data_IF_295636010229
#
_entry.id   IF_295636010229
#
_cell.length_a   1.000
_cell.length_b   1.000
_cell.length_c   1.000
_cell.angle_alpha   90.00
_cell.angle_beta   90.00
_cell.angle_gamma   90.00
#
_symmetry.space_group_name_H-M   'P 1'
#
loop_
_entity.id
_entity.type
_entity.pdbx_description
1 polymer ?
#
# COMPACT_ATOMS: atom_id res chain seq x y z
N UNK A 1 55.70 5.06 35.78
CA UNK A 1 55.72 4.80 34.12
C UNK A 1 55.29 3.53 33.41
N UNK A 2 54.13 3.44 33.12
CA UNK A 2 52.92 2.60 32.98
C UNK A 2 52.87 2.23 31.56
N UNK A 3 52.84 1.55 30.20
CA UNK A 3 52.57 1.21 29.26
C UNK A 3 51.45 1.18 28.56
N UNK A 4 51.24 2.65 27.38
CA UNK A 4 50.09 2.41 27.17
C UNK A 4 49.64 1.31 25.83
N UNK A 5 48.93 0.49 26.39
CA UNK A 5 48.78 -0.90 25.09
C UNK A 5 47.43 0.18 24.50
N UNK A 6 47.88 0.03 23.12
CA UNK A 6 46.50 0.15 21.81
C UNK A 6 46.52 -0.57 21.37
N UNK A 7 45.04 -0.93 21.59
CA UNK A 7 44.11 -1.96 21.24
C UNK A 7 43.12 -1.15 19.91
N UNK A 8 44.08 -2.16 18.20
CA UNK A 8 43.61 -1.82 16.81
C UNK A 8 41.82 -1.69 16.80
N UNK A 9 41.39 -1.24 16.23
CA UNK A 9 39.92 -1.23 15.93
C UNK A 9 39.68 -2.36 14.97
N UNK A 10 39.14 -3.51 15.19
CA UNK A 10 38.94 -4.88 14.19
C UNK A 10 37.91 -3.84 13.27
N UNK A 11 37.83 -4.00 11.93
CA UNK A 11 36.88 -3.34 11.32
C UNK A 11 36.00 -4.55 11.72
N UNK A 12 34.75 -3.99 11.95
CA UNK A 12 33.73 -5.16 11.65
C UNK A 12 33.09 -5.35 9.93
N UNK A 13 32.65 -6.49 9.64
CA UNK A 13 32.94 -6.84 8.48
C UNK A 13 31.15 -6.41 7.83
N UNK A 14 30.80 -5.84 7.07
CA UNK A 14 30.00 -5.14 6.55
C UNK A 14 28.59 -6.28 6.71
N UNK A 15 27.47 -6.21 7.85
CA UNK A 15 26.32 -6.88 7.94
C UNK A 15 25.46 -5.56 6.64
N UNK A 16 25.39 -6.57 5.76
CA UNK A 16 24.45 -6.25 4.82
C UNK A 16 23.12 -6.04 5.45
N UNK A 17 22.39 -5.39 6.22
CA UNK A 17 21.05 -4.24 6.47
C UNK A 17 20.54 -5.06 4.86
N UNK A 18 19.46 -6.10 5.01
CA UNK A 18 18.55 -6.09 4.46
C UNK A 18 17.71 -4.98 4.74
N UNK A 19 17.31 -4.32 4.15
CA UNK A 19 16.76 -3.33 3.91
C UNK A 19 15.25 -3.60 4.31
N UNK A 20 15.00 -3.70 5.36
CA UNK A 20 13.53 -3.87 6.29
C UNK A 20 12.43 -3.12 5.96
N UNK A 21 12.17 -4.09 4.24
CA UNK A 21 10.59 -3.83 3.87
C UNK A 21 10.44 -2.37 4.77
N UNK A 22 9.39 -1.27 4.61
CA UNK A 22 8.43 -0.07 5.04
C UNK A 22 7.47 -0.78 5.75
N UNK A 23 7.41 -0.62 6.66
CA UNK A 23 5.47 -1.10 7.42
C UNK A 23 4.83 -0.68 6.25
N UNK A 24 3.75 -2.03 5.81
CA UNK A 24 2.22 -0.98 5.15
C UNK A 24 1.62 -0.13 5.64
N UNK A 25 1.64 0.80 5.65
CA UNK A 25 0.78 2.00 6.01
C UNK A 25 -0.71 2.48 5.46
N UNK A 26 -1.67 1.68 5.96
CA UNK A 26 -2.81 2.60 5.73
C UNK A 26 -2.91 3.50 6.19
N UNK A 27 -3.21 4.56 4.84
CA UNK A 27 -3.08 6.01 4.88
C UNK A 27 -4.40 6.43 4.51
N UNK A 28 -5.55 5.99 4.04
CA UNK A 28 -6.84 6.61 3.47
C UNK A 28 -7.68 4.85 3.63
N UNK A 29 -8.70 5.41 3.85
CA UNK A 29 -10.08 4.13 3.84
C UNK A 29 -11.07 4.93 3.60
N UNK A 30 -12.04 3.90 2.92
CA UNK A 30 -13.75 4.99 2.91
C UNK A 30 -14.70 4.10 1.77
N UNK A 31 -15.96 4.45 2.06
CA UNK A 31 -16.81 3.79 1.52
C UNK A 31 -17.92 4.63 1.21
N UNK A 32 -18.53 4.88 0.01
CA UNK A 32 -19.81 5.80 -0.57
C UNK A 32 -21.29 5.33 -0.90
N UNK A 33 -22.12 5.15 -0.66
CA UNK A 33 -23.10 4.60 -1.38
C UNK A 33 -23.48 5.46 -2.72
N UNK A 34 -23.66 4.60 -3.56
CA UNK A 34 -24.29 5.03 -4.81
C UNK A 34 -26.03 5.45 -4.76
N UNK A 35 -26.55 6.34 -4.98
CA UNK A 35 -27.84 6.08 -5.37
C UNK A 35 -28.68 7.11 -6.59
N UNK A 36 -29.71 6.56 -6.52
CA UNK A 36 -30.65 6.67 -7.89
C UNK A 36 -31.95 6.96 -7.48
N UNK A 37 -32.67 8.66 -7.05
CA UNK A 37 -33.53 8.80 -7.10
C UNK A 37 -34.33 8.35 -5.60
N UNK A 38 -33.07 8.69 -4.40
CA UNK A 38 -33.00 8.04 -2.90
C UNK A 38 -32.92 6.50 -2.96
N UNK A 39 -33.12 5.94 -4.23
CA UNK A 39 -32.95 4.20 -3.83
C UNK A 39 -31.11 3.95 -3.96
N UNK A 40 -30.77 3.55 -2.89
CA UNK A 40 -28.96 2.74 -2.94
C UNK A 40 -28.97 1.62 -3.90
N UNK A 41 -28.10 2.11 -5.31
CA UNK A 41 -28.06 1.10 -6.46
C UNK A 41 -26.44 0.33 -6.01
N UNK A 42 -25.83 0.71 -5.57
CA UNK A 42 -24.26 0.17 -4.98
C UNK A 42 -23.72 0.87 -4.09
N UNK A 43 -22.67 0.12 -3.12
CA UNK A 43 -21.78 1.05 -1.89
C UNK A 43 -19.93 0.57 -3.01
N UNK A 44 -19.59 1.90 -2.87
CA UNK A 44 -18.28 1.54 -3.36
C UNK A 44 -17.55 1.40 -1.80
N UNK A 45 -15.75 0.49 -1.88
CA UNK A 45 -14.87 0.74 -0.22
C UNK A 45 -13.95 0.67 -1.59
N UNK A 46 -13.19 1.56 -1.06
CA UNK A 46 -11.76 1.70 -1.33
C UNK A 46 -11.06 1.50 -0.06
N UNK A 47 -9.46 1.34 -0.07
CA UNK A 47 -8.32 1.33 0.74
C UNK A 47 -7.33 1.94 0.42
N UNK A 48 -6.55 2.37 0.72
CA UNK A 48 -5.07 2.81 0.49
C UNK A 48 -4.05 2.79 1.26
N UNK A 49 -3.11 2.12 0.69
CA UNK A 49 -1.68 1.57 1.51
C UNK A 49 -0.36 2.18 0.59
N UNK A 50 0.54 2.62 1.70
CA UNK A 50 1.42 3.26 1.66
C UNK A 50 2.75 2.55 2.05
N UNK A 51 3.83 1.77 0.98
CA UNK A 51 4.98 1.71 1.57
C UNK A 51 6.03 1.68 0.85
N UNK A 52 7.33 2.00 1.32
CA UNK A 52 8.23 2.81 0.42
C UNK A 52 7.85 4.01 -0.60
N UNK A 53 8.14 4.47 -1.76
CA UNK A 53 7.70 5.23 -2.63
C UNK A 53 6.56 4.80 -3.45
N UNK A 54 5.59 4.20 -2.67
CA UNK A 54 4.67 3.21 -3.64
C UNK A 54 3.13 3.50 -2.58
N UNK A 55 2.21 3.84 -3.07
CA UNK A 55 0.56 3.44 -3.20
C UNK A 55 0.05 2.46 -3.93
N UNK A 56 -0.48 1.38 -2.84
CA UNK A 56 -1.53 0.81 -3.40
C UNK A 56 -3.06 1.00 -3.15
N UNK A 57 -3.61 1.13 -4.36
CA UNK A 57 -5.08 1.67 -4.06
C UNK A 57 -6.50 0.38 -4.08
N UNK A 58 -6.67 0.04 -3.27
CA UNK A 58 -7.69 -1.37 -3.80
C UNK A 58 -8.99 -0.71 -4.02
N UNK A 59 -10.19 -0.98 -4.53
CA UNK A 59 -11.38 -0.47 -4.96
C UNK A 59 -12.32 -1.81 -4.72
N UNK A 60 -13.56 -1.75 -4.23
CA UNK A 60 -14.56 -3.09 -4.69
C UNK A 60 -15.73 -2.33 -4.68
N UNK A 61 -16.67 -2.14 -5.68
CA UNK A 61 -18.02 -2.17 -5.88
C UNK A 61 -18.80 -2.88 -5.98
N UNK A 62 -19.99 -3.31 -4.96
CA UNK A 62 -21.29 -4.11 -4.87
C UNK A 62 -22.54 -3.26 -5.14
N UNK A 63 -23.31 -4.03 -6.39
CA UNK A 63 -24.54 -3.56 -6.71
C UNK A 63 -25.78 -4.23 -5.40
N UNK A 64 -26.53 -3.66 -5.06
CA UNK A 64 -27.59 -3.71 -4.10
C UNK A 64 -28.32 -4.94 -4.71
N UNK A 65 -28.92 -5.53 -5.58
CA UNK A 65 -29.57 -6.39 -6.26
C UNK A 65 -28.78 -6.84 -8.08
N UNK A 66 -27.75 -6.81 -7.69
CA UNK A 66 -26.76 -7.03 -9.25
C UNK A 66 -25.94 -8.32 -8.51
N UNK A 67 -25.61 -9.29 -9.90
CA UNK A 67 -24.92 -10.31 -8.95
C UNK A 67 -23.45 -9.68 -9.31
N UNK A 68 -23.04 -8.45 -10.25
CA UNK A 68 -21.81 -8.25 -10.29
C UNK A 68 -20.89 -7.17 -9.21
N UNK A 69 -20.20 -8.14 -8.74
CA UNK A 69 -18.87 -7.25 -8.21
C UNK A 69 -17.59 -6.95 -8.93
N UNK A 70 -17.68 -5.38 -8.86
CA UNK A 70 -16.34 -5.05 -9.54
C UNK A 70 -15.35 -4.75 -8.82
N UNK A 71 -13.84 -5.00 -8.78
CA UNK A 71 -12.42 -4.86 -8.07
C UNK A 71 -11.70 -4.23 -9.26
N UNK A 72 -10.74 -3.12 -8.21
CA UNK A 72 -9.71 -2.66 -8.77
C UNK A 72 -8.49 -2.43 -8.10
N UNK A 73 -7.24 -3.25 -8.62
CA UNK A 73 -6.03 -2.92 -7.97
C UNK A 73 -5.25 -1.78 -8.57
N UNK A 74 -4.74 -0.98 -7.82
CA UNK A 74 -3.62 0.27 -8.62
C UNK A 74 -2.72 0.20 -7.92
N UNK A 75 -1.23 0.38 -8.82
CA UNK A 75 -0.30 0.74 -8.00
C UNK A 75 0.27 1.90 -8.58
N UNK A 76 0.96 2.73 -7.92
CA UNK A 76 1.34 3.77 -8.27
C UNK A 76 2.66 4.29 -7.37
N UNK A 77 3.67 5.17 -8.55
CA UNK A 77 4.82 5.79 -7.48
C UNK A 77 3.72 7.20 -7.32
N UNK A 78 4.94 7.32 -5.79
CA UNK A 78 5.45 9.15 -5.73
C UNK A 78 5.07 10.12 -6.62
N UNK A 79 5.82 9.93 -7.70
CA UNK A 79 5.49 10.87 -8.56
C UNK A 79 4.53 10.56 -9.89
N UNK A 80 3.22 9.57 -9.47
CA UNK A 80 2.25 9.71 -10.35
C UNK A 80 2.31 8.48 -11.30
N UNK A 81 3.17 7.81 -11.07
CA UNK A 81 3.29 6.43 -12.59
C UNK A 81 2.94 5.85 -12.07
N UNK A 82 2.11 4.74 -13.24
CA UNK A 82 1.50 3.60 -12.94
C UNK A 82 2.24 2.87 -12.66
N UNK A 83 2.43 1.94 -12.03
CA UNK A 83 3.26 0.73 -11.91
C UNK A 83 2.21 -1.03 -12.34
N UNK A 84 0.77 -0.80 -11.89
CA UNK A 84 0.29 -1.55 -12.18
C UNK A 84 -1.25 -1.07 -12.14
N UNK A 85 -2.55 -1.84 -12.71
CA UNK A 85 -3.42 -1.61 -13.07
C UNK A 85 -4.17 -2.64 -12.86
N UNK A 86 -5.62 -3.33 -12.31
CA UNK A 86 -5.88 -4.61 -12.73
C UNK A 86 -7.38 -3.95 -12.30
N UNK A 87 -8.04 -4.79 -13.58
CA UNK A 87 -9.58 -4.41 -12.68
C UNK A 87 -10.24 -5.74 -13.44
N UNK A 88 -11.03 -6.00 -12.66
CA UNK A 88 -12.14 -7.39 -12.99
C UNK A 88 -13.76 -7.09 -12.37
N UNK A 89 -14.76 -7.94 -13.00
CA UNK A 89 -15.95 -8.01 -12.78
C UNK A 89 -16.18 -9.43 -12.25
N UNK A 90 -17.04 -9.85 -11.84
CA UNK A 90 -17.82 -11.02 -11.36
C UNK A 90 -19.46 -11.42 -11.96
#
# INVERSE_FOLDING_TARGET
>A
MIACVAALPARAGDKKEKEKAAPLQAVDSGSFGIFIKGQRLATETFTIHQQNATSTIQSELKQENGPATQKSDLVITSNGQILRYEWSQG
#
